data_IF_472923380263
#
_entry.id   IF_472923380263
#
_cell.length_a   1.000
_cell.length_b   1.000
_cell.length_c   1.000
_cell.angle_alpha   90.00
_cell.angle_beta   90.00
_cell.angle_gamma   90.00
#
_symmetry.space_group_name_H-M   'P 1'
#
loop_
_entity.id
_entity.type
_entity.pdbx_description
1 polymer ?
#
# COMPACT_ATOMS: atom_id res chain seq x y z
N UNK A 1 -35.09 -9.92 15.56
CA UNK A 1 -34.89 -11.33 16.01
C UNK A 1 -36.06 -12.09 16.55
N UNK A 2 -36.55 -12.14 17.82
CA UNK A 2 -37.93 -12.90 18.07
C UNK A 2 -38.83 -12.69 17.47
N UNK A 3 -39.27 -11.70 16.37
CA UNK A 3 -40.10 -12.45 15.14
C UNK A 3 -39.88 -13.24 14.17
N UNK A 4 -38.53 -13.16 13.74
CA UNK A 4 -38.02 -14.05 12.77
C UNK A 4 -38.39 -15.48 13.26
N UNK A 5 -37.67 -15.93 14.99
CA UNK A 5 -37.79 -16.77 15.76
C UNK A 5 -39.22 -16.85 15.73
N UNK A 6 -39.97 -16.92 15.90
CA UNK A 6 -41.36 -16.81 16.23
C UNK A 6 -42.46 -17.73 15.13
N UNK A 7 -42.18 -17.37 13.47
CA UNK A 7 -42.32 -18.59 12.88
C UNK A 7 -42.31 -20.15 13.13
N UNK A 8 -43.16 -20.70 12.22
CA UNK A 8 -43.20 -22.47 12.56
C UNK A 8 -43.15 -22.90 10.90
N UNK A 9 -41.87 -23.48 10.32
CA UNK A 9 -40.79 -23.69 11.19
C UNK A 9 -40.15 -22.42 11.52
N UNK A 10 -38.96 -22.11 12.52
CA UNK A 10 -38.42 -20.66 13.21
C UNK A 10 -37.15 -20.53 11.49
N UNK A 11 -37.19 -19.31 11.34
CA UNK A 11 -36.35 -18.26 10.16
C UNK A 11 -35.04 -17.76 11.25
N UNK A 12 -33.91 -18.48 10.51
CA UNK A 12 -32.61 -18.46 11.02
C UNK A 12 -31.67 -17.14 9.99
N UNK A 13 -31.07 -15.99 10.74
CA UNK A 13 -30.82 -15.06 9.74
C UNK A 13 -29.30 -15.49 9.41
N UNK A 14 -28.70 -15.90 10.28
CA UNK A 14 -27.38 -16.74 10.26
C UNK A 14 -26.00 -15.80 9.61
N UNK A 15 -26.42 -14.24 9.75
CA UNK A 15 -25.29 -13.21 9.20
C UNK A 15 -25.60 -12.15 10.10
N UNK A 16 -25.89 -12.36 10.86
CA UNK A 16 -26.35 -10.87 11.70
C UNK A 16 -25.20 -9.90 12.24
N UNK A 17 -24.68 -9.08 11.86
CA UNK A 17 -23.47 -8.36 11.92
C UNK A 17 -23.74 -6.89 12.23
N UNK A 18 -23.25 -5.59 13.23
CA UNK A 18 -22.88 -4.63 12.52
C UNK A 18 -23.77 -3.60 11.37
N UNK A 19 -23.22 -4.39 10.08
CA UNK A 19 -23.43 -3.84 9.21
C UNK A 19 -24.87 -4.47 8.41
N UNK A 20 -25.30 -5.05 8.68
CA UNK A 20 -26.44 -5.60 9.01
C UNK A 20 -27.51 -5.09 9.48
N UNK A 21 -27.24 -3.88 10.41
CA UNK A 21 -28.04 -3.43 10.89
C UNK A 21 -28.17 -1.95 10.74
N UNK A 22 -29.74 -1.63 10.28
CA UNK A 22 -29.54 -0.37 9.15
C UNK A 22 -30.60 0.37 10.66
N UNK A 23 -30.00 1.85 10.32
CA UNK A 23 -30.89 2.72 11.04
C UNK A 23 -31.11 3.70 10.42
N UNK A 24 -33.07 3.75 10.24
CA UNK A 24 -33.12 5.27 9.40
C UNK A 24 -33.41 6.89 10.12
N UNK A 25 -34.04 7.24 8.93
CA UNK A 25 -33.70 8.96 9.66
C UNK A 25 -34.48 9.08 10.49
N UNK A 26 -35.62 8.64 11.26
CA UNK A 26 -35.95 8.22 12.61
C UNK A 26 -35.48 7.46 13.84
N UNK A 27 -34.26 6.94 13.58
CA UNK A 27 -33.46 6.48 14.56
C UNK A 27 -34.48 4.83 14.66
N UNK A 28 -34.82 4.35 13.69
CA UNK A 28 -35.89 3.05 13.81
C UNK A 28 -34.55 2.28 13.06
N UNK A 29 -34.72 0.92 14.26
CA UNK A 29 -33.39 -0.09 13.51
C UNK A 29 -33.67 -1.09 12.96
N UNK A 30 -33.35 -1.14 11.44
CA UNK A 30 -34.26 -2.27 10.91
C UNK A 30 -32.78 -3.30 10.31
N UNK A 31 -33.61 -4.81 10.31
CA UNK A 31 -32.24 -5.54 9.80
C UNK A 31 -32.77 -5.74 8.19
N UNK A 32 -31.08 -5.93 7.89
CA UNK A 32 -31.17 -6.40 6.40
C UNK A 32 -30.34 -7.32 5.97
N UNK A 33 -30.21 -7.65 4.84
CA UNK A 33 -29.53 -8.98 4.18
C UNK A 33 -29.75 -10.44 4.75
N UNK A 34 -30.85 -11.07 4.24
CA UNK A 34 -30.93 -12.06 4.41
C UNK A 34 -30.69 -13.27 3.33
N UNK A 35 -29.85 -12.96 3.04
CA UNK A 35 -29.09 -13.74 1.84
C UNK A 35 -28.59 -15.04 2.75
N UNK A 36 -28.09 -14.70 3.71
CA UNK A 36 -28.15 -16.45 4.49
C UNK A 36 -29.33 -17.08 4.70
N UNK A 37 -30.51 -16.03 4.91
CA UNK A 37 -31.69 -16.72 6.05
C UNK A 37 -32.15 -17.83 5.64
N UNK A 38 -32.53 -19.00 6.34
CA UNK A 38 -33.29 -20.12 6.30
C UNK A 38 -33.83 -20.88 7.08
N UNK A 39 -35.24 -21.28 6.33
CA UNK A 39 -36.38 -22.14 7.44
C UNK A 39 -35.55 -23.54 7.91
N UNK A 40 -35.80 -23.71 8.76
CA UNK A 40 -34.92 -24.82 9.98
C UNK A 40 -35.63 -25.67 9.34
N UNK A 41 -36.70 -26.37 8.25
CA UNK A 41 -37.18 -27.85 7.78
C UNK A 41 -35.95 -28.16 6.38
N UNK A 42 -35.47 -27.27 5.99
CA UNK A 42 -34.48 -27.69 4.84
C UNK A 42 -33.01 -28.38 5.49
N UNK A 43 -32.80 -28.86 6.69
CA UNK A 43 -31.12 -29.16 7.06
C UNK A 43 -30.89 -30.38 6.85
N UNK A 44 -31.03 -30.75 5.30
CA UNK A 44 -30.27 -32.00 5.40
C UNK A 44 -29.30 -31.99 4.30
N UNK A 45 -29.00 -30.47 4.04
CA UNK A 45 -27.87 -30.41 3.24
C UNK A 45 -27.27 -28.92 3.48
N UNK A 46 -26.39 -29.13 4.67
CA UNK A 46 -25.52 -27.97 5.12
C UNK A 46 -24.17 -27.97 5.06
N UNK A 47 -23.70 -26.96 4.17
CA UNK A 47 -22.35 -26.66 3.52
C UNK A 47 -21.99 -25.34 4.96
N UNK A 48 -21.44 -26.20 5.85
CA UNK A 48 -20.62 -25.45 6.97
C UNK A 48 -19.53 -24.06 6.41
N UNK A 49 -19.56 -23.03 7.31
CA UNK A 49 -18.86 -21.67 6.54
C UNK A 49 -19.40 -20.86 5.96
N UNK A 50 -21.02 -20.45 6.24
CA UNK A 50 -21.31 -19.47 5.57
C UNK A 50 -21.64 -18.06 7.22
N UNK A 51 -21.34 -17.24 6.86
CA UNK A 51 -21.29 -15.82 8.23
C UNK A 51 -19.95 -15.48 7.92
N UNK A 52 -20.03 -13.83 8.20
CA UNK A 52 -18.52 -13.27 8.98
C UNK A 52 -18.23 -13.91 10.34
N UNK A 53 -16.85 -14.41 10.34
CA UNK A 53 -16.80 -15.35 11.35
C UNK A 53 -16.35 -14.60 12.59
N UNK A 54 -16.08 -13.01 12.76
CA UNK A 54 -16.28 -12.93 13.96
C UNK A 54 -17.18 -12.40 14.53
N UNK A 55 -18.32 -12.97 14.28
CA UNK A 55 -19.87 -12.49 14.53
C UNK A 55 -20.57 -13.84 14.72
N UNK A 56 -19.25 -14.85 14.39
CA UNK A 56 -20.40 -16.71 14.15
C UNK A 56 -20.52 -17.09 15.71
N UNK A 57 -21.44 -17.64 15.84
CA UNK A 57 -21.52 -18.80 17.31
C UNK A 57 -20.50 -19.87 16.46
N UNK A 58 -20.12 -20.38 17.99
CA UNK A 58 -18.94 -21.60 18.35
C UNK A 58 -19.26 -22.84 17.57
N UNK A 59 -20.69 -23.54 17.55
CA UNK A 59 -21.23 -24.14 16.77
C UNK A 59 -21.18 -23.92 15.55
N UNK A 60 -21.67 -22.28 15.00
CA UNK A 60 -21.40 -22.34 13.62
C UNK A 60 -19.89 -22.15 12.70
N UNK A 61 -19.31 -21.81 13.67
CA UNK A 61 -17.65 -22.04 13.13
C UNK A 61 -17.20 -23.52 12.96
N UNK A 62 -18.05 -24.19 14.02
CA UNK A 62 -17.68 -26.02 14.34
C UNK A 62 -18.55 -26.52 13.17
N UNK A 63 -19.36 -26.14 12.29
CA UNK A 63 -20.23 -26.85 11.81
C UNK A 63 -21.06 -27.59 11.99
N UNK A 64 -21.34 -27.63 13.28
CA UNK A 64 -22.32 -28.40 13.76
C UNK A 64 -23.91 -28.12 13.94
N UNK A 65 -24.55 -28.59 14.43
CA UNK A 65 -25.85 -28.56 14.04
C UNK A 65 -26.08 -27.12 15.50
N UNK A 66 -26.78 -26.28 14.76
CA UNK A 66 -27.14 -25.04 15.37
C UNK A 66 -28.36 -24.70 15.24
N UNK A 67 -29.09 -23.86 16.33
CA UNK A 67 -30.33 -23.63 16.72
C UNK A 67 -30.09 -21.84 16.23
N UNK A 68 -31.52 -21.39 16.48
CA UNK A 68 -31.76 -19.86 16.83
C UNK A 68 -31.12 -19.26 17.89
N UNK A 69 -29.97 -19.78 18.87
CA UNK A 69 -29.34 -19.62 19.31
C UNK A 69 -28.43 -18.44 18.87
N UNK A 70 -27.43 -18.97 17.57
CA UNK A 70 -26.41 -19.04 16.75
C UNK A 70 -26.81 -18.01 16.67
N UNK A 71 -28.13 -16.89 16.35
CA UNK A 71 -28.17 -14.85 15.87
C UNK A 71 -28.51 -14.72 17.15
N UNK A 72 -28.62 -15.75 18.52
CA UNK A 72 -28.59 -14.59 19.73
C UNK A 72 -27.28 -14.75 20.40
N UNK A 73 -26.03 -15.49 20.12
CA UNK A 73 -24.87 -15.00 20.10
C UNK A 73 -24.21 -13.95 19.18
N UNK A 74 -24.64 -14.01 18.13
CA UNK A 74 -24.19 -13.12 17.07
C UNK A 74 -24.54 -11.66 17.33
N UNK A 75 -25.83 -11.45 17.96
CA UNK A 75 -26.54 -10.33 18.66
C UNK A 75 -25.52 -9.91 20.23
N UNK A 76 -25.69 -11.00 20.52
CA UNK A 76 -24.08 -10.24 22.09
C UNK A 76 -23.05 -10.23 21.57
N UNK A 77 -22.47 -10.41 20.44
CA UNK A 77 -21.37 -9.77 19.82
C UNK A 77 -21.38 -8.16 19.30
N UNK A 78 -22.52 -8.16 18.78
CA UNK A 78 -22.69 -6.59 17.93
C UNK A 78 -22.53 -5.89 19.57
N UNK A 79 -22.84 -6.17 20.45
CA UNK A 79 -22.76 -5.13 21.57
C UNK A 79 -21.67 -4.41 22.11
N UNK A 80 -20.53 -5.30 22.40
CA UNK A 80 -19.03 -4.93 22.69
C UNK A 80 -18.58 -3.89 21.61
N UNK A 81 -18.38 -4.19 20.03
CA UNK A 81 -17.85 -3.66 19.23
C UNK A 81 -18.21 -2.20 18.94
N UNK A 82 -19.40 -1.24 19.16
CA UNK A 82 -19.99 -0.40 18.79
C UNK A 82 -19.98 1.14 19.93
N UNK A 83 -19.02 0.88 21.09
CA UNK A 83 -19.03 1.57 22.16
C UNK A 83 -17.78 1.90 22.15
N UNK A 84 -17.03 3.26 20.85
CA UNK A 84 -15.84 3.81 20.88
C UNK A 84 -16.62 5.50 20.76
N UNK A 85 -17.62 5.77 20.95
CA UNK A 85 -18.42 7.32 20.80
C UNK A 85 -18.87 7.87 21.90
N UNK A 86 -18.45 9.11 22.15
CA UNK A 86 -18.68 9.56 23.38
C UNK A 86 -19.77 10.40 23.39
N UNK A 87 -20.84 9.78 23.42
CA UNK A 87 -22.67 10.28 23.21
C UNK A 87 -23.60 10.29 24.98
N UNK A 88 -23.53 10.47 25.74
CA UNK A 88 -23.91 10.57 27.13
C UNK A 88 -25.45 10.03 27.20
N UNK A 89 -25.89 10.50 25.76
CA UNK A 89 -27.56 10.23 25.95
C UNK A 89 -28.07 8.73 25.90
N UNK A 90 -27.44 7.95 24.91
CA UNK A 90 -26.75 6.34 25.02
C UNK A 90 -27.14 5.65 26.13
N UNK A 91 -26.47 5.85 27.06
CA UNK A 91 -25.46 5.35 28.11
C UNK A 91 -27.33 5.46 29.41
N UNK A 92 -28.00 6.17 29.33
CA UNK A 92 -29.21 5.90 30.01
C UNK A 92 -30.16 4.72 29.20
N UNK A 93 -30.32 4.62 28.02
CA UNK A 93 -31.35 3.62 27.40
C UNK A 93 -30.81 2.38 27.66
N UNK A 94 -28.93 2.50 27.61
CA UNK A 94 -28.23 0.98 27.82
C UNK A 94 -27.91 0.24 29.32
N UNK A 95 -27.95 0.95 30.07
CA UNK A 95 -28.64 0.78 31.55
C UNK A 95 -29.89 -0.11 31.80
N UNK A 96 -30.85 0.56 31.04
CA UNK A 96 -32.29 0.02 31.41
C UNK A 96 -32.14 -1.62 30.17
N UNK A 97 -31.53 -1.65 29.38
CA UNK A 97 -31.33 -2.59 28.64
C UNK A 97 -30.04 -3.63 29.01
N UNK A 98 -29.28 -3.35 29.82
CA UNK A 98 -27.90 -4.15 30.53
C UNK A 98 -28.73 -5.44 31.78
N UNK A 99 -30.07 -4.03 32.59
CA UNK A 99 -30.90 -4.73 33.87
C UNK A 99 -31.82 -5.83 33.04
N UNK A 100 -32.07 -5.79 31.77
CA UNK A 100 -32.91 -6.69 31.27
C UNK A 100 -32.22 -8.28 30.62
N UNK A 101 -30.50 -7.70 30.58
CA UNK A 101 -30.14 -8.76 29.65
C UNK A 101 -29.81 -10.25 31.00
N UNK A 102 -29.36 -9.08 31.93
CA UNK A 102 -28.85 -10.03 33.02
C UNK A 102 -30.16 -10.82 33.68
N UNK A 103 -31.36 -10.55 33.84
CA UNK A 103 -32.21 -11.16 34.09
C UNK A 103 -32.48 -12.76 32.75
N UNK A 104 -32.02 -12.61 31.84
CA UNK A 104 -32.21 -13.61 30.92
C UNK A 104 -30.93 -14.39 30.58
N UNK A 105 -29.95 -14.31 31.41
CA UNK A 105 -28.95 -15.28 30.67
C UNK A 105 -28.52 -16.14 32.50
N UNK A 106 -28.86 -17.62 32.84
CA UNK A 106 -28.26 -17.79 33.64
C UNK A 106 -28.05 -19.18 32.65
N UNK A 107 -26.50 -19.43 32.10
CA UNK A 107 -26.25 -19.92 31.46
C UNK A 107 -25.13 -21.24 32.51
N UNK A 108 -25.02 -22.46 32.37
CA UNK A 108 -24.76 -23.11 33.18
C UNK A 108 -22.92 -23.01 33.34
N UNK A 109 -22.61 -23.74 34.71
CA UNK A 109 -21.26 -23.64 34.99
C UNK A 109 -20.55 -24.84 34.45
N UNK A 110 -20.55 -25.33 33.20
CA UNK A 110 -19.87 -26.43 32.21
C UNK A 110 -19.27 -25.88 31.55
N UNK A 111 -19.48 -24.44 30.81
CA UNK A 111 -18.47 -23.75 29.77
C UNK A 111 -17.36 -23.29 30.10
N UNK A 112 -17.25 -22.87 31.48
CA UNK A 112 -15.93 -22.23 31.71
C UNK A 112 -14.68 -23.47 32.09
N UNK A 113 -15.08 -24.39 31.81
CA UNK A 113 -13.93 -25.71 32.56
C UNK A 113 -12.69 -25.35 31.59
N UNK A 114 -13.43 -25.46 30.33
CA UNK A 114 -12.60 -25.43 29.26
C UNK A 114 -11.32 -24.75 28.45
N UNK A 115 -11.69 -23.15 29.35
CA UNK A 115 -11.43 -22.17 28.59
C UNK A 115 -9.61 -22.05 29.79
N UNK A 116 -8.80 -22.31 29.57
CA UNK A 116 -7.34 -21.90 30.03
C UNK A 116 -6.93 -20.72 29.63
N UNK A 117 -6.99 -19.58 30.01
CA UNK A 117 -7.25 -18.04 29.48
C UNK A 117 -5.41 -18.18 30.60
N UNK A 118 -4.26 -18.26 29.36
CA UNK A 118 -3.00 -18.29 29.32
C UNK A 118 -2.72 -16.62 29.52
N UNK A 119 -2.28 -16.61 30.89
CA UNK A 119 -1.41 -15.74 31.03
C UNK A 119 -0.44 -15.35 30.69
N UNK A 120 0.16 -14.52 29.60
CA UNK A 120 1.15 -14.15 29.17
C UNK A 120 1.57 -12.96 29.97
N UNK A 121 2.71 -13.61 30.95
CA UNK A 121 4.07 -12.72 31.41
C UNK A 121 5.21 -13.41 30.40
N UNK A 122 5.73 -13.08 29.29
CA UNK A 122 6.96 -13.15 29.33
C UNK A 122 7.42 -12.33 28.14
N UNK A 123 8.06 -11.34 28.61
CA UNK A 123 8.48 -9.92 27.69
C UNK A 123 9.43 -10.62 25.84
N UNK A 124 8.67 -10.49 25.09
CA UNK A 124 9.74 -10.42 23.70
C UNK A 124 9.09 -8.98 23.12
N UNK A 125 9.79 -8.75 22.19
CA UNK A 125 9.91 -7.12 21.53
C UNK A 125 9.02 -7.53 21.09
N UNK A 126 7.57 -6.70 20.83
CA UNK A 126 6.42 -6.21 19.94
C UNK A 126 6.56 -6.61 18.58
N UNK A 127 6.40 -7.15 18.03
CA UNK A 127 5.86 -6.92 16.71
C UNK A 127 4.77 -5.89 16.28
N UNK A 128 5.44 -4.96 15.83
CA UNK A 128 4.02 -3.83 15.98
C UNK A 128 3.12 -4.92 14.85
N UNK A 129 1.70 -4.62 15.55
CA UNK A 129 0.47 -4.32 14.79
C UNK A 129 0.69 -3.67 14.09
N UNK A 130 0.49 -4.12 12.26
CA UNK A 130 -0.13 -2.59 11.37
C UNK A 130 -1.21 -2.07 12.05
N UNK A 131 -0.57 -0.74 12.58
CA UNK A 131 -2.04 0.02 13.15
C UNK A 131 -2.40 0.54 11.79
N UNK A 132 -3.53 0.92 12.01
CA UNK A 132 -4.09 2.09 10.32
C UNK A 132 -3.19 2.87 10.10
N UNK A 133 -1.94 3.30 9.23
CA UNK A 133 -1.79 4.66 8.61
C UNK A 133 -2.33 5.74 9.41
N UNK A 134 -1.61 6.59 10.41
CA UNK A 134 -2.12 7.17 10.48
C UNK A 134 -2.88 8.00 9.33
N UNK A 135 -4.02 8.89 9.75
CA UNK A 135 -4.86 9.48 8.61
C UNK A 135 -3.57 10.61 8.08
N UNK A 136 -3.45 10.93 6.76
CA UNK A 136 -2.69 11.57 5.75
C UNK A 136 -2.43 12.72 6.69
N UNK A 137 -1.16 12.87 7.20
CA UNK A 137 -0.94 14.34 7.71
C UNK A 137 -0.96 15.12 6.46
N UNK A 138 -1.99 16.07 6.82
CA UNK A 138 -1.38 17.34 5.52
C UNK A 138 -0.07 17.59 5.15
N UNK A 139 0.27 17.03 3.71
CA UNK A 139 1.47 17.53 2.84
C UNK A 139 1.75 18.61 3.35
N UNK A 140 2.99 19.23 4.28
CA UNK A 140 3.06 19.82 4.41
C UNK A 140 3.99 20.66 3.00
N UNK A 141 3.79 21.13 2.20
CA UNK A 141 4.24 21.61 0.94
C UNK A 141 5.89 22.39 1.50
N UNK A 142 6.99 22.38 0.41
CA UNK A 142 8.06 22.65 1.30
C UNK A 142 8.20 24.50 1.00
N UNK A 143 9.20 25.34 1.68
CA UNK A 143 9.24 26.76 1.48
C UNK A 143 9.22 26.89 0.02
N UNK A 144 8.14 28.00 -0.84
CA UNK A 144 8.03 28.35 -1.62
C UNK A 144 9.50 28.92 -2.41
N UNK A 145 10.33 29.36 -1.05
CA UNK A 145 11.75 29.85 -1.36
C UNK A 145 12.91 28.62 -1.27
N UNK A 146 12.56 27.61 -1.57
CA UNK A 146 13.93 26.32 -1.48
C UNK A 146 14.09 26.43 -2.83
N UNK A 147 15.63 26.49 -2.27
CA UNK A 147 16.20 25.97 -3.79
C UNK A 147 16.98 24.63 -3.90
N UNK A 148 16.84 23.92 -5.23
CA UNK A 148 16.93 22.86 -5.54
C UNK A 148 18.41 22.51 -6.51
N UNK A 149 19.23 21.02 -5.93
CA UNK A 149 20.65 21.36 -6.93
C UNK A 149 20.57 19.93 -7.46
N UNK A 150 21.24 19.90 -8.90
CA UNK A 150 21.20 18.56 -9.46
C UNK A 150 22.31 18.47 -9.71
N UNK A 151 23.22 17.25 -8.77
CA UNK A 151 24.60 16.65 -8.92
C UNK A 151 24.22 15.15 -10.15
N UNK A 152 25.01 15.43 -11.02
CA UNK A 152 24.22 14.19 -12.13
C UNK A 152 23.29 14.39 -13.10
N UNK A 153 23.42 15.12 -14.22
CA UNK A 153 21.79 15.07 -14.71
C UNK A 153 21.27 13.70 -15.61
N UNK A 154 21.46 12.51 -15.19
CA UNK A 154 21.04 12.04 -15.99
C UNK A 154 19.43 11.65 -16.24
N UNK A 155 19.07 10.48 -16.81
CA UNK A 155 17.38 10.16 -16.83
C UNK A 155 16.23 10.22 -15.82
N UNK A 156 17.17 9.96 -14.37
CA UNK A 156 15.81 10.00 -12.93
C UNK A 156 16.17 11.34 -12.81
N UNK A 157 17.54 12.02 -12.75
CA UNK A 157 17.59 13.00 -12.48
C UNK A 157 16.73 14.10 -13.29
N UNK A 158 16.93 14.20 -14.22
CA UNK A 158 16.04 15.09 -14.95
C UNK A 158 14.46 14.62 -15.09
N UNK A 159 14.06 13.49 -14.53
CA UNK A 159 12.50 13.60 -14.77
C UNK A 159 12.36 13.80 -13.48
N UNK A 160 12.93 13.12 -12.11
CA UNK A 160 12.52 14.48 -10.90
C UNK A 160 12.14 15.94 -11.08
N UNK A 161 13.41 16.63 -11.65
CA UNK A 161 13.09 17.92 -11.85
C UNK A 161 12.38 18.28 -12.72
N UNK A 162 12.07 17.56 -13.88
CA UNK A 162 10.88 17.99 -14.67
C UNK A 162 9.54 17.46 -13.83
N UNK A 163 9.35 17.32 -12.94
CA UNK A 163 8.21 17.07 -11.97
C UNK A 163 7.99 18.54 -11.14
N UNK A 164 8.93 18.56 -10.38
CA UNK A 164 9.30 19.81 -9.38
C UNK A 164 9.11 20.61 -10.44
N UNK A 165 9.28 20.88 -11.19
CA UNK A 165 9.09 22.14 -12.75
C UNK A 165 8.01 22.59 -13.02
N UNK A 166 7.07 21.37 -13.58
CA UNK A 166 5.78 21.21 -14.09
C UNK A 166 4.89 22.25 -13.11
N UNK A 167 3.99 22.78 -14.01
CA UNK A 167 2.77 23.09 -13.55
C UNK A 167 1.95 22.49 -12.75
N UNK A 168 0.75 23.13 -11.92
CA UNK A 168 0.20 21.80 -11.21
C UNK A 168 0.94 21.41 -9.83
N UNK A 169 1.19 21.90 -9.15
CA UNK A 169 1.66 21.78 -7.68
C UNK A 169 3.02 22.83 -6.98
N UNK A 170 3.32 22.73 -5.56
CA UNK A 170 4.75 23.45 -5.53
C UNK A 170 5.87 23.06 -6.50
N UNK A 171 6.74 24.27 -6.59
CA UNK A 171 7.78 24.37 -7.27
C UNK A 171 8.77 24.97 -6.53
N UNK A 172 10.23 24.63 -6.72
CA UNK A 172 11.64 25.38 -6.26
C UNK A 172 10.90 26.92 -6.39
N UNK A 173 11.36 27.87 -6.02
CA UNK A 173 12.65 29.24 -6.90
C UNK A 173 13.19 29.02 -7.46
N UNK A 174 14.43 27.97 -7.64
CA UNK A 174 15.07 28.13 -8.12
C UNK A 174 15.98 26.90 -8.50
N UNK A 175 16.76 25.99 -9.29
CA UNK A 175 17.05 24.97 -9.85
C UNK A 175 18.41 24.97 -10.72
N UNK A 176 19.70 24.21 -9.69
CA UNK A 176 20.68 24.59 -10.81
C UNK A 176 21.20 22.88 -10.37
N UNK A 177 21.41 22.43 -11.82
CA UNK A 177 22.01 21.76 -12.51
C UNK A 177 22.92 21.48 -12.92
N UNK A 178 23.98 19.85 -12.87
CA UNK A 178 24.98 19.66 -13.36
C UNK A 178 25.49 20.01 -14.91
N UNK A 179 26.09 21.07 -15.52
CA UNK A 179 26.28 20.85 -16.97
C UNK A 179 27.49 19.61 -17.58
N UNK A 180 27.53 18.43 -16.74
CA UNK A 180 28.42 17.42 -17.21
C UNK A 180 27.94 16.41 -18.26
N UNK A 181 26.58 16.28 -18.46
CA UNK A 181 25.85 16.37 -20.02
C UNK A 181 25.46 17.12 -20.34
N UNK A 182 26.24 17.99 -20.99
CA UNK A 182 25.94 19.47 -21.37
C UNK A 182 24.34 19.62 -22.19
N UNK A 183 24.11 18.52 -22.57
CA UNK A 183 22.48 18.51 -24.22
C UNK A 183 21.47 17.85 -22.97
N UNK A 184 21.47 17.29 -22.02
CA UNK A 184 20.37 16.83 -21.24
C UNK A 184 20.15 18.48 -20.09
N UNK A 185 21.43 19.07 -19.26
CA UNK A 185 21.39 20.02 -18.86
C UNK A 185 20.67 21.21 -19.27
N UNK A 186 21.18 21.78 -20.55
CA UNK A 186 20.55 22.53 -21.53
C UNK A 186 19.15 22.11 -21.84
N UNK A 187 18.89 20.75 -21.91
CA UNK A 187 17.65 20.70 -22.64
C UNK A 187 16.58 20.64 -21.52
N UNK A 188 17.01 20.31 -20.12
CA UNK A 188 16.14 20.64 -18.72
C UNK A 188 15.65 22.00 -18.55
N UNK A 189 16.67 22.89 -19.06
CA UNK A 189 16.89 24.54 -18.63
C UNK A 189 16.25 25.02 -19.71
N UNK A 190 16.62 24.73 -21.10
CA UNK A 190 15.29 25.19 -22.10
C UNK A 190 14.01 25.04 -21.90
N UNK A 191 13.62 23.80 -20.93
CA UNK A 191 12.69 23.81 -20.78
C UNK A 191 11.29 24.35 -20.05
N UNK A 192 12.67 25.17 -18.64
CA UNK A 192 12.02 25.74 -17.76
C UNK A 192 12.45 26.59 -17.61
N UNK A 193 13.01 27.70 -18.73
CA UNK A 193 13.57 29.08 -18.47
C UNK A 193 12.95 30.15 -17.05
N UNK A 194 14.09 30.55 -17.01
CA UNK A 194 13.82 31.26 -15.24
C UNK A 194 13.44 30.53 -14.10
N UNK A 195 13.28 29.00 -14.44
CA UNK A 195 13.49 27.95 -13.42
C UNK A 195 14.39 27.62 -12.83
N UNK A 196 14.96 26.47 -13.84
CA UNK A 196 16.38 26.01 -14.38
C UNK A 196 17.76 26.68 -14.48
N UNK A 197 18.82 26.84 -14.23
CA UNK A 197 19.64 26.76 -14.90
C UNK A 197 20.82 25.96 -15.02
N UNK A 198 22.33 25.90 -15.52
CA UNK A 198 23.42 25.11 -15.22
C UNK A 198 24.31 25.97 -14.21
N UNK A 199 25.05 25.38 -13.35
CA UNK A 199 25.90 25.55 -12.52
C UNK A 199 26.78 25.52 -13.38
N UNK A 200 28.28 26.07 -13.03
CA UNK A 200 29.76 26.00 -13.13
C UNK A 200 30.31 25.24 -12.66
N UNK A 201 30.65 24.60 -11.21
CA UNK A 201 31.18 23.72 -10.31
C UNK A 201 29.59 23.11 -9.77
N UNK A 202 30.73 22.00 -9.40
CA UNK A 202 29.90 21.18 -8.05
C UNK A 202 29.08 21.20 -7.30
N UNK A 203 30.64 22.43 -6.41
CA UNK A 203 30.54 23.05 -5.42
C UNK A 203 29.11 24.50 -5.29
N UNK A 204 29.55 25.12 -6.55
CA UNK A 204 28.90 26.39 -6.71
C UNK A 204 27.30 25.90 -7.02
N UNK A 205 26.66 24.79 -7.37
CA UNK A 205 25.49 23.97 -7.44
C UNK A 205 25.24 23.37 -6.06
N UNK A 206 25.72 23.19 -4.95
CA UNK A 206 25.48 23.10 -3.73
C UNK A 206 25.51 24.43 -2.81
N UNK A 207 26.48 25.57 -3.42
CA UNK A 207 26.08 26.52 -2.53
C UNK A 207 24.70 27.06 -2.65
N UNK A 208 24.06 26.85 -3.62
CA UNK A 208 23.10 28.16 -4.23
C UNK A 208 22.16 26.52 -4.37
N UNK A 209 21.74 26.24 -3.25
CA UNK A 209 20.86 25.06 -3.32
C UNK A 209 20.21 24.78 -1.55
N UNK A 210 19.43 24.75 -1.30
CA UNK A 210 18.82 24.08 -0.08
C UNK A 210 18.77 22.65 -0.09
N UNK A 211 18.50 22.15 -0.98
CA UNK A 211 18.38 20.93 -1.02
C UNK A 211 19.22 19.94 -2.26
N UNK A 212 19.86 19.20 -2.01
CA UNK A 212 21.19 18.90 -3.36
C UNK A 212 20.84 17.47 -3.20
N UNK A 213 20.49 16.95 -4.81
CA UNK A 213 20.14 15.66 -5.12
C UNK A 213 21.48 15.24 -5.84
N UNK A 214 21.46 14.09 -5.91
CA UNK A 214 22.98 13.47 -6.25
C UNK A 214 22.75 12.04 -6.86
N UNK A 215 22.62 12.50 -8.49
CA UNK A 215 22.39 11.02 -9.67
C UNK A 215 23.96 10.86 -9.83
N UNK A 216 24.95 10.41 -9.38
CA UNK A 216 26.34 10.21 -9.92
C UNK A 216 26.40 8.62 -10.07
N UNK A 217 27.47 8.33 -11.07
CA UNK A 217 27.53 6.95 -11.02
C UNK A 217 28.48 6.58 -9.57
N UNK A 218 28.58 5.73 -9.22
CA UNK A 218 29.11 5.19 -7.94
C UNK A 218 30.55 5.76 -7.67
N UNK A 219 31.54 5.32 -9.04
CA UNK A 219 32.92 5.73 -8.76
C UNK A 219 32.92 7.25 -9.31
N UNK A 220 32.56 8.04 -10.09
CA UNK A 220 32.27 9.57 -9.37
C UNK A 220 31.78 9.85 -8.40
N UNK A 221 30.82 9.70 -7.68
CA UNK A 221 30.41 9.47 -6.75
C UNK A 221 32.00 9.77 -5.68
N UNK A 222 32.28 8.65 -5.39
CA UNK A 222 33.87 8.65 -4.53
C UNK A 222 34.44 9.34 -4.71
N UNK A 223 34.86 9.71 -6.19
CA UNK A 223 35.74 10.42 -6.24
C UNK A 223 35.69 12.33 -6.17
N UNK A 224 34.35 12.61 -6.11
CA UNK A 224 33.80 13.76 -6.48
C UNK A 224 33.30 14.44 -5.11
N UNK A 225 32.41 13.62 -4.10
CA UNK A 225 31.71 14.08 -3.12
C UNK A 225 32.19 14.32 -1.58
N UNK A 226 33.62 13.58 -1.80
CA UNK A 226 34.36 14.48 -0.46
C UNK A 226 35.01 15.57 -0.33
N UNK A 227 34.97 16.02 -1.64
CA UNK A 227 35.63 17.37 -2.05
C UNK A 227 34.73 18.45 -1.64
N UNK A 228 33.49 18.11 -1.90
CA UNK A 228 32.30 18.97 -1.64
C UNK A 228 31.63 19.33 -0.05
N UNK A 229 31.55 21.08 -0.23
CA UNK A 229 31.10 20.86 1.32
C UNK A 229 29.67 21.61 1.37
N UNK A 230 28.99 20.34 2.15
CA UNK A 230 27.33 20.15 2.23
C UNK A 230 27.03 20.77 3.66
N UNK A 231 27.82 21.75 4.10
CA UNK A 231 27.14 22.25 5.52
C UNK A 231 25.96 22.74 5.25
N UNK A 232 24.96 22.42 6.52
CA UNK A 232 23.90 23.46 6.42
C UNK A 232 23.04 22.57 5.15
N UNK A 233 23.34 21.86 4.40
CA UNK A 233 22.40 21.15 3.52
C UNK A 233 21.56 19.78 3.45
N UNK A 234 20.42 20.11 2.91
CA UNK A 234 19.90 18.57 2.61
C UNK A 234 20.00 17.75 1.60
N UNK A 235 20.47 16.53 1.57
CA UNK A 235 20.88 15.81 0.35
C UNK A 235 20.33 14.49 0.39
N UNK A 236 19.57 14.61 -0.98
CA UNK A 236 18.73 13.44 -1.76
C UNK A 236 19.95 12.25 -2.64
N UNK A 237 20.03 11.47 -2.14
CA UNK A 237 20.92 10.54 -3.06
C UNK A 237 19.92 9.23 -3.89
N UNK A 238 20.39 9.70 -5.20
CA UNK A 238 19.39 8.73 -6.01
C UNK A 238 20.16 7.61 -6.54
N UNK A 239 21.41 7.54 -5.88
CA UNK A 239 22.41 6.67 -6.08
C UNK A 239 21.90 5.08 -5.50
N UNK A 240 21.40 4.24 -6.11
CA UNK A 240 20.84 3.24 -5.90
C UNK A 240 21.78 1.65 -5.80
N UNK A 241 23.27 1.86 -5.67
CA UNK A 241 24.26 1.05 -5.11
C UNK A 241 25.14 1.12 -4.36
N UNK A 242 25.17 3.14 -3.63
CA UNK A 242 26.08 3.40 -2.39
C UNK A 242 25.54 2.42 -1.10
N UNK A 243 25.79 1.80 -0.10
CA UNK A 243 25.62 1.81 1.01
C UNK A 243 25.21 2.93 2.00
N UNK A 244 24.02 3.29 2.63
CA UNK A 244 23.71 4.16 3.41
C UNK A 244 24.83 5.28 4.44
N UNK A 245 25.50 4.29 4.97
CA UNK A 245 26.85 4.53 5.99
C UNK A 245 27.68 4.94 4.83
N UNK A 246 28.39 4.37 3.78
CA UNK A 246 28.88 5.19 2.92
C UNK A 246 29.07 6.51 2.48
N UNK A 247 27.38 6.58 1.93
CA UNK A 247 26.83 7.81 2.00
C UNK A 247 27.03 8.87 2.83
N UNK A 248 26.82 9.24 3.79
CA UNK A 248 27.12 9.64 5.06
C UNK A 248 28.60 10.05 5.28
N UNK A 249 29.47 8.77 4.76
CA UNK A 249 30.39 9.42 4.85
C UNK A 249 31.08 10.33 3.77
N UNK A 250 30.42 9.60 2.51
CA UNK A 250 31.45 11.71 1.21
C UNK A 250 30.10 11.97 1.60
N UNK A 251 29.02 12.30 1.96
CA UNK A 251 28.85 14.09 2.56
C UNK A 251 29.26 14.67 3.68
N UNK A 252 29.61 13.74 4.59
CA UNK A 252 30.06 14.20 6.02
C UNK A 252 28.98 15.35 6.46
N UNK A 253 27.29 14.82 6.65
CA UNK A 253 26.41 14.98 6.75
C UNK A 253 25.45 14.42 8.05
N UNK A 254 25.13 14.73 8.86
CA UNK A 254 24.27 13.99 9.69
C UNK A 254 22.93 13.16 9.19
N UNK A 255 22.69 11.98 9.68
CA UNK A 255 21.69 10.99 9.05
C UNK A 255 20.33 11.98 8.70
N UNK A 256 19.95 12.81 9.50
CA UNK A 256 18.71 13.83 9.81
C UNK A 256 18.50 14.29 8.62
N UNK A 257 19.70 14.70 7.95
CA UNK A 257 19.73 15.57 6.76
C UNK A 257 20.17 14.46 5.23
N UNK A 258 20.12 13.24 5.32
CA UNK A 258 20.62 12.51 4.18
C UNK A 258 19.76 11.66 4.15
N UNK A 259 18.71 11.81 3.00
CA UNK A 259 18.19 10.71 2.30
C UNK A 259 18.40 9.66 1.43
N UNK A 260 18.45 8.44 0.90
CA UNK A 260 18.13 7.98 -0.07
C UNK A 260 17.13 7.64 -0.81
N UNK A 261 17.06 7.70 -2.20
CA UNK A 261 15.70 7.54 -2.15
C UNK A 261 16.13 6.92 -4.08
N UNK A 262 14.69 6.16 -4.76
CA UNK A 262 15.04 5.65 -5.90
C UNK A 262 13.82 5.95 -6.36
N UNK A 263 13.89 7.52 -7.08
CA UNK A 263 13.26 7.40 -8.02
C UNK A 263 12.29 6.57 -8.87
N UNK A 264 11.24 6.69 -9.89
CA UNK A 264 11.43 6.09 -11.31
C UNK A 264 11.01 7.21 -12.37
N UNK A 265 10.89 7.17 -13.32
CA UNK A 265 10.64 8.20 -14.27
C UNK A 265 9.62 8.69 -14.54
N UNK A 266 8.62 7.91 -13.83
CA UNK A 266 7.15 8.21 -14.08
C UNK A 266 6.99 9.97 -13.06
N UNK A 267 8.13 9.66 -12.13
CA UNK A 267 8.24 11.42 -11.23
C UNK A 267 8.25 12.62 -12.42
N UNK A 268 8.54 12.54 -13.47
CA UNK A 268 8.46 13.63 -14.65
C UNK A 268 6.94 14.01 -14.88
N UNK A 269 5.86 13.08 -14.45
CA UNK A 269 4.53 13.63 -14.35
C UNK A 269 3.84 13.57 -13.50
N UNK A 270 4.52 13.54 -12.31
CA UNK A 270 3.95 13.61 -10.68
C UNK A 270 3.35 12.12 -10.17
N UNK A 271 4.00 11.15 -11.17
CA UNK A 271 3.61 9.70 -10.65
C UNK A 271 4.25 8.82 -10.45
N UNK A 272 3.41 7.80 -9.63
CA UNK A 272 3.94 6.93 -9.29
C UNK A 272 5.43 6.65 -8.24
N UNK A 273 5.66 5.73 -7.36
CA UNK A 273 6.33 5.54 -5.94
C UNK A 273 7.60 6.45 -6.07
N UNK A 274 7.98 6.22 -4.59
CA UNK A 274 9.16 7.60 -5.10
C UNK A 274 9.42 6.98 -3.60
N UNK A 275 10.06 5.38 -4.07
CA UNK A 275 11.20 4.88 -2.68
C UNK A 275 12.27 6.04 -2.23
N UNK A 276 11.90 5.85 -0.16
CA UNK A 276 13.05 6.12 0.15
C UNK A 276 13.33 5.74 1.61
N UNK A 277 14.55 5.95 2.43
CA UNK A 277 15.19 5.34 3.02
C UNK A 277 16.18 6.70 3.93
N UNK A 278 16.35 7.04 4.92
CA UNK A 278 15.64 6.38 6.28
C UNK A 278 14.43 7.45 5.91
N UNK A 279 13.24 7.12 6.81
CA UNK A 279 12.04 7.72 7.08
C UNK A 279 12.71 9.44 7.74
N UNK A 280 11.44 10.34 7.26
CA UNK A 280 12.08 11.98 7.17
C UNK A 280 10.70 12.69 6.42
N UNK A 281 10.24 13.28 7.26
CA UNK A 281 9.08 14.32 6.97
C UNK A 281 9.50 15.27 6.15
N UNK A 282 10.33 15.55 5.95
CA UNK A 282 10.67 16.85 5.34
C UNK A 282 10.69 15.94 3.45
N UNK A 283 11.68 14.70 3.56
CA UNK A 283 11.42 14.03 2.05
C UNK A 283 10.29 13.47 1.75
N UNK A 284 9.58 12.98 2.39
CA UNK A 284 7.72 12.59 2.29
C UNK A 284 6.94 14.03 1.80
N UNK A 285 7.10 14.92 2.30
CA UNK A 285 6.37 16.21 1.92
C UNK A 285 7.33 16.37 0.43
N UNK A 286 8.39 16.68 0.66
CA UNK A 286 9.02 16.77 -1.08
C UNK A 286 8.56 16.24 -1.55
N UNK A 287 8.76 14.85 -1.95
CA UNK A 287 8.24 13.81 -2.97
C UNK A 287 7.04 13.83 -3.29
N UNK A 288 5.81 14.15 -2.17
CA UNK A 288 4.18 14.07 -2.31
C UNK A 288 4.17 14.89 -3.34
N UNK A 289 4.76 15.95 -4.04
CA UNK A 289 4.63 17.12 -4.66
C UNK A 289 4.91 16.17 -5.97
N UNK A 290 5.73 15.08 -6.27
CA UNK A 290 6.22 14.58 -7.79
C UNK A 290 5.65 12.55 -7.71
N UNK A 291 5.32 12.66 -6.39
CA UNK A 291 4.71 11.03 -6.88
C UNK A 291 4.24 10.51 -5.53
N UNK A 292 3.99 9.32 -5.68
CA UNK A 292 3.66 8.50 -4.02
C UNK A 292 4.89 7.99 -2.93
N UNK A 293 5.13 9.47 -1.83
CA UNK A 293 6.39 8.82 -0.96
C UNK A 293 6.34 7.82 -0.20
N UNK A 294 7.53 6.64 -0.60
CA UNK A 294 7.12 5.06 0.10
C UNK A 294 8.26 5.36 0.92
N UNK A 295 7.96 5.51 2.20
CA UNK A 295 9.35 6.19 2.90
C UNK A 295 9.38 4.52 4.14
N UNK A 296 10.67 4.27 3.90
CA UNK A 296 10.77 2.92 5.18
C UNK A 296 11.82 3.05 5.51
N UNK A 297 11.84 2.12 7.04
CA UNK A 297 12.66 2.07 8.29
C UNK A 297 13.98 1.79 8.10
N UNK A 298 13.91 0.62 7.45
CA UNK A 298 15.44 0.00 7.41
C UNK A 298 16.03 -0.18 6.06
N UNK A 299 17.27 0.26 5.75
CA UNK A 299 18.35 0.36 4.33
C UNK A 299 18.07 -1.52 3.72
N UNK A 300 17.68 -2.63 4.24
CA UNK A 300 17.41 -3.75 3.59
C UNK A 300 15.80 -3.54 3.06
N UNK A 301 14.59 -2.64 3.62
CA UNK A 301 13.52 -2.74 2.66
C UNK A 301 13.71 -2.26 1.50
N UNK A 302 14.21 -0.93 1.45
CA UNK A 302 14.95 -0.40 0.01
C UNK A 302 14.99 -1.48 -0.98
N UNK A 303 16.06 -2.06 -0.27
CA UNK A 303 16.43 -2.39 -1.03
C UNK A 303 15.68 -3.92 -1.75
N UNK A 304 14.99 -4.23 -1.26
CA UNK A 304 13.89 -5.12 -1.73
C UNK A 304 12.93 -4.51 -2.23
N UNK A 305 12.54 -3.60 -1.70
CA UNK A 305 11.63 -2.69 -2.93
C UNK A 305 12.16 -2.13 -4.25
N UNK A 306 12.93 -1.96 -4.39
CA UNK A 306 14.06 -1.82 -5.45
C UNK A 306 14.07 -3.00 -6.01
N UNK A 307 13.59 -3.83 -5.53
CA UNK A 307 13.95 -5.33 -6.73
C UNK A 307 12.47 -5.31 -7.56
N UNK A 308 11.57 -4.67 -6.71
CA UNK A 308 10.11 -4.93 -7.86
C UNK A 308 10.06 -4.39 -9.10
N UNK A 309 11.13 -3.08 -9.04
CA UNK A 309 10.99 -2.85 -10.22
C UNK A 309 11.85 -3.61 -11.60
N UNK A 310 12.68 -4.87 -11.38
CA UNK A 310 12.84 -5.67 -12.03
C UNK A 310 11.80 -6.28 -12.90
N UNK A 311 10.32 -6.20 -12.11
CA UNK A 311 8.93 -6.42 -12.94
C UNK A 311 8.25 -5.40 -14.08
N UNK A 312 9.16 -4.46 -14.06
CA UNK A 312 8.17 -3.43 -14.92
C UNK A 312 8.22 -4.52 -16.71
N UNK A 313 9.64 -4.87 -17.00
CA UNK A 313 9.27 -5.64 -18.24
C UNK A 313 8.26 -7.44 -18.24
N UNK A 314 7.99 -7.47 -17.24
CA UNK A 314 6.75 -8.69 -16.67
C UNK A 314 5.59 -7.70 -17.08
N UNK A 315 5.16 -6.72 -16.47
CA UNK A 315 3.86 -6.05 -16.65
C UNK A 315 3.83 -5.48 -18.13
N UNK A 316 4.82 -4.91 -18.95
CA UNK A 316 4.27 -4.70 -20.24
C UNK A 316 4.32 -6.12 -21.23
N UNK A 317 4.94 -6.92 -20.66
CA UNK A 317 5.21 -8.27 -21.64
C UNK A 317 3.60 -9.18 -21.39
N UNK A 318 2.85 -8.68 -19.99
CA UNK A 318 1.69 -9.38 -19.64
C UNK A 318 0.67 -8.44 -20.65
N UNK A 319 0.80 -7.41 -20.75
CA UNK A 319 -0.19 -6.43 -21.47
C UNK A 319 0.11 -6.66 -23.32
N UNK A 320 1.18 -7.11 -23.63
CA UNK A 320 1.83 -7.19 -25.44
C UNK A 320 0.89 -8.64 -25.08
N UNK A 321 1.49 -9.45 -24.57
CA UNK A 321 0.69 -10.97 -24.63
C UNK A 321 -1.06 -11.00 -24.50
N UNK A 322 -1.94 -10.29 -23.95
CA UNK A 322 -3.09 -9.87 -23.89
C UNK A 322 -3.41 -9.06 -25.13
N UNK A 323 -2.56 -8.24 -25.86
CA UNK A 323 -3.32 -7.58 -27.04
C UNK A 323 -3.07 -8.38 -27.79
N UNK A 324 -2.10 -9.43 -28.07
CA UNK A 324 -1.62 -10.05 -29.22
C UNK A 324 -2.66 -10.91 -29.66
N UNK A 325 -3.02 -11.39 -27.98
CA UNK A 325 -4.14 -12.52 -27.99
C UNK A 325 -5.92 -12.01 -28.90
N UNK A 326 -5.86 -10.90 -27.86
CA UNK A 326 -6.66 -9.99 -28.58
C UNK A 326 -6.83 -9.60 -30.32
N UNK A 327 -5.75 -9.62 -30.93
CA UNK A 327 -5.33 -9.14 -32.63
C UNK A 327 -5.95 -10.30 -32.86
N UNK A 328 -5.32 -11.62 -32.39
CA UNK A 328 -5.37 -12.86 -33.08
C UNK A 328 -7.02 -13.69 -32.99
N UNK A 329 -7.74 -12.55 -32.29
CA UNK A 329 -9.63 -13.01 -32.14
C UNK A 329 -10.31 -12.12 -32.57
N UNK A 330 -9.42 -11.17 -33.87
CA UNK A 330 -10.44 -10.07 -34.06
C UNK A 330 -10.62 -9.09 -33.92
N UNK A 331 -9.78 -8.51 -32.90
CA UNK A 331 -9.92 -7.22 -32.19
C UNK A 331 -8.85 -6.24 -32.57
N UNK A 332 -9.21 -5.32 -33.12
CA UNK A 332 -8.47 -4.34 -33.95
C UNK A 332 -7.17 -3.79 -33.02
N UNK A 333 -5.90 -3.56 -33.02
CA UNK A 333 -4.67 -3.07 -33.17
C UNK A 333 -4.68 -2.20 -31.53
N UNK A 334 -5.06 -1.22 -32.38
CA UNK A 334 -5.01 0.16 -31.79
C UNK A 334 -6.36 0.31 -30.77
N UNK A 335 -7.38 -0.75 -31.00
CA UNK A 335 -8.19 -0.93 -29.94
C UNK A 335 -8.23 -1.76 -28.84
N UNK A 336 -7.03 -3.00 -29.04
CA UNK A 336 -6.65 -3.55 -27.97
C UNK A 336 -6.19 -2.84 -26.94
N UNK A 337 -5.05 -2.39 -27.68
CA UNK A 337 -4.02 -1.45 -26.81
C UNK A 337 -4.74 -0.64 -25.60
N UNK A 338 -5.28 0.61 -26.51
CA UNK A 338 -6.21 1.61 -25.50
C UNK A 338 -6.88 0.56 -24.21
N UNK A 339 -7.89 0.00 -24.71
CA UNK A 339 -8.36 -1.06 -23.75
C UNK A 339 -7.69 -1.90 -22.85
N UNK A 340 -6.90 -2.24 -22.95
CA UNK A 340 -5.53 -3.25 -21.83
C UNK A 340 -5.36 -2.13 -20.97
N UNK A 341 -4.29 -1.17 -21.10
CA UNK A 341 -3.85 -0.03 -21.23
C UNK A 341 -4.50 1.12 -20.09
N UNK A 342 -6.03 1.24 -20.50
CA UNK A 342 -6.92 2.00 -19.69
C UNK A 342 -7.41 0.47 -18.49
N UNK A 343 -8.00 -0.44 -18.89
CA UNK A 343 -8.35 -1.73 -17.93
C UNK A 343 -7.37 -1.78 -16.49
N UNK A 344 -6.13 -2.01 -17.22
CA UNK A 344 -4.95 -1.93 -15.94
C UNK A 344 -4.71 -1.11 -15.20
N UNK A 345 -5.08 0.14 -15.81
CA UNK A 345 -4.59 1.61 -15.34
C UNK A 345 -5.41 1.85 -14.35
N UNK A 346 -6.83 1.19 -14.66
CA UNK A 346 -8.13 1.24 -13.65
C UNK A 346 -7.80 0.16 -12.32
N UNK A 347 -7.56 -0.55 -12.56
CA UNK A 347 -7.44 -1.99 -11.46
C UNK A 347 -6.21 -1.45 -10.76
N UNK A 348 -5.45 -1.00 -11.19
CA UNK A 348 -4.05 -0.42 -10.47
C UNK A 348 -4.46 1.27 -9.57
N UNK A 349 -5.22 1.80 -10.35
CA UNK A 349 -6.06 2.79 -9.22
C UNK A 349 -6.67 2.31 -7.98
N UNK A 350 -7.87 1.50 -8.41
CA UNK A 350 -8.66 0.73 -7.57
C UNK A 350 -7.49 0.19 -6.15
N UNK A 351 -6.87 -0.39 -6.55
CA UNK A 351 -5.68 -0.65 -5.62
C UNK A 351 -5.39 -0.03 -4.92
N UNK A 352 -4.73 1.30 -5.42
CA UNK A 352 -4.40 2.20 -4.63
C UNK A 352 -5.13 3.07 -3.84
N UNK A 353 -6.28 2.88 -4.14
CA UNK A 353 -7.45 3.88 -3.33
C UNK A 353 -8.10 3.25 -2.03
N UNK A 354 -7.85 1.20 -2.27
CA UNK A 354 -8.33 0.27 -1.51
C UNK A 354 -8.00 0.35 0.10
N UNK A 355 -8.35 0.00 1.32
CA UNK A 355 -8.02 -0.16 2.90
C UNK A 355 -8.19 -1.87 2.53
N UNK A 356 -8.58 -2.58 1.77
CA UNK A 356 -8.46 -3.77 1.64
C UNK A 356 -7.32 -4.71 1.04
N UNK A 357 -6.82 -5.90 1.36
CA UNK A 357 -5.12 -6.26 1.21
C UNK A 357 -5.88 -6.86 -0.45
N UNK A 358 -4.72 -6.78 -1.10
CA UNK A 358 -4.85 -7.19 -2.65
C UNK A 358 -4.98 -8.84 -2.68
N UNK A 359 -4.82 -9.73 -1.56
CA UNK A 359 -5.52 -10.85 -1.42
C UNK A 359 -7.14 -10.77 -1.63
N UNK A 360 -7.45 -10.15 -0.29
CA UNK A 360 -9.35 -9.90 -0.28
C UNK A 360 -9.72 -9.41 -1.75
N UNK A 361 -8.90 -8.21 -2.27
CA UNK A 361 -9.73 -7.93 -3.67
C UNK A 361 -9.54 -8.94 -4.90
N UNK A 362 -8.42 -9.60 -4.74
CA UNK A 362 -8.52 -11.10 -5.94
C UNK A 362 -9.84 -11.48 -5.96
N UNK A 363 -9.81 -12.06 -4.01
CA UNK A 363 -11.35 -13.23 -3.90
C UNK A 363 -12.38 -12.66 -3.97
N UNK A 364 -12.71 -11.42 -3.85
CA UNK A 364 -14.21 -10.48 -4.17
C UNK A 364 -14.45 -10.44 -5.32
N UNK A 365 -12.82 -10.11 -6.35
CA UNK A 365 -13.35 -10.10 -7.47
C UNK A 365 -13.59 -11.62 -8.51
N UNK A 366 -13.12 -12.60 -7.49
CA UNK A 366 -13.18 -14.17 -8.35
C UNK A 366 -14.61 -14.54 -7.20
N UNK A 367 -15.73 -13.99 -8.29
CA UNK A 367 -17.01 -14.51 -8.31
C UNK A 367 -17.09 -15.53 -8.02
N UNK A 368 -18.02 -16.63 -7.54
CA UNK A 368 -17.98 -18.70 -7.39
C UNK A 368 -19.02 -18.05 -9.04
N UNK A 369 -17.97 -19.49 -9.90
CA UNK A 369 -18.77 -19.32 -11.14
C UNK A 369 -18.57 -18.91 -12.23
N UNK A 370 -17.95 -17.38 -12.32
CA UNK A 370 -17.63 -16.45 -12.39
C UNK A 370 -15.83 -16.71 -13.77
N UNK A 371 -15.68 -15.72 -14.85
CA UNK A 371 -14.85 -16.05 -15.72
C UNK A 371 -13.44 -15.58 -14.96
N UNK A 372 -13.48 -14.74 -13.65
CA UNK A 372 -12.39 -14.20 -12.59
C UNK A 372 -12.23 -15.26 -11.84
N UNK A 373 -13.05 -15.92 -11.66
CA UNK A 373 -12.59 -17.32 -10.65
C UNK A 373 -11.97 -18.46 -11.34
N UNK A 374 -12.60 -18.88 -12.88
CA UNK A 374 -11.64 -19.81 -13.77
C UNK A 374 -10.40 -19.32 -14.07
N UNK A 375 -9.82 -17.87 -14.38
CA UNK A 375 -8.65 -17.64 -14.66
C UNK A 375 -7.61 -17.66 -13.74
N UNK A 376 -8.28 -17.54 -12.02
CA UNK A 376 -7.67 -16.80 -10.68
C UNK A 376 -7.14 -18.29 -10.07
N UNK A 377 -8.14 -19.78 -10.76
CA UNK A 377 -7.33 -21.28 -10.46
C UNK A 377 -6.85 -21.46 -11.05
N UNK A 378 -7.11 -21.33 -12.36
CA UNK A 378 -5.91 -21.29 -13.25
C UNK A 378 -4.38 -21.25 -12.90
N UNK A 379 -4.36 -20.02 -13.38
CA UNK A 379 -3.21 -19.60 -12.76
C UNK A 379 -2.33 -20.29 -11.39
N UNK A 380 -3.40 -20.12 -9.99
CA UNK A 380 -2.62 -20.68 -9.18
C UNK A 380 -2.44 -22.12 -9.35
N UNK A 381 -3.34 -22.68 -9.37
CA UNK A 381 -3.01 -24.35 -10.09
C UNK A 381 -1.83 -24.54 -10.67
N UNK A 382 -1.10 -23.53 -11.28
CA UNK A 382 -0.10 -23.82 -12.53
C UNK A 382 0.94 -23.50 -11.71
N UNK A 383 1.48 -22.59 -10.56
CA UNK A 383 2.44 -21.88 -10.35
C UNK A 383 2.60 -20.92 -10.82
N UNK A 384 1.65 -19.94 -11.12
CA UNK A 384 1.92 -18.59 -12.07
C UNK A 384 2.17 -17.28 -11.24
N UNK A 385 1.77 -17.48 -9.94
CA UNK A 385 2.36 -16.28 -8.95
C UNK A 385 3.57 -16.65 -8.19
N UNK A 386 4.00 -18.08 -7.58
CA UNK A 386 4.86 -18.61 -6.95
C UNK A 386 5.72 -18.41 -7.92
N UNK A 387 6.15 -18.46 -9.59
CA UNK A 387 6.93 -18.07 -10.46
C UNK A 387 7.05 -16.44 -9.81
N UNK A 388 6.77 -15.84 -10.11
CA UNK A 388 6.95 -14.13 -9.99
C UNK A 388 8.09 -13.87 -8.69
N UNK A 389 7.53 -14.64 -7.51
CA UNK A 389 7.88 -15.07 -5.82
C UNK A 389 9.23 -15.42 -6.30
N UNK A 390 9.84 -16.18 -6.82
CA UNK A 390 10.83 -17.23 -7.21
C UNK A 390 11.72 -16.28 -8.16
N UNK A 391 11.74 -15.49 -9.28
CA UNK A 391 12.39 -14.61 -9.91
C UNK A 391 12.28 -13.24 -8.56
N UNK A 392 11.37 -12.75 -8.02
CA UNK A 392 12.11 -11.51 -6.72
C UNK A 392 13.13 -11.73 -5.95
N UNK A 393 13.00 -13.52 -5.75
CA UNK A 393 13.77 -13.92 -4.74
C UNK A 393 15.61 -14.01 -4.65
N UNK A 394 15.71 -14.52 -6.72
CA UNK A 394 16.52 -14.28 -7.54
C UNK A 394 17.18 -13.13 -7.71
N UNK A 395 16.38 -12.23 -7.90
CA UNK A 395 16.85 -10.57 -7.63
C UNK A 395 17.58 -9.95 -6.74
N UNK A 396 16.67 -10.34 -5.53
CA UNK A 396 17.06 -9.88 -3.93
C UNK A 396 18.70 -10.43 -3.74
N UNK A 397 19.10 -11.93 -3.74
CA UNK A 397 20.69 -12.41 -3.57
C UNK A 397 21.11 -11.75 -4.71
N UNK A 398 20.71 -11.11 -6.11
CA UNK A 398 21.24 -10.09 -6.77
C UNK A 398 22.00 -9.24 -6.30
N UNK A 399 20.72 -8.31 -5.70
CA UNK A 399 20.82 -6.98 -4.45
C UNK A 399 21.97 -7.28 -3.67
N UNK A 400 21.70 -8.24 -2.99
CA UNK A 400 22.28 -8.20 -1.79
C UNK A 400 23.91 -8.53 -2.15
N UNK A 401 24.06 -8.58 -3.39
CA UNK A 401 25.70 -9.18 -3.61
C UNK A 401 25.79 -10.80 -3.18
N UNK A 402 25.11 -11.48 -2.95
CA UNK A 402 25.10 -12.95 -2.59
C UNK A 402 25.55 -14.09 -3.79
N UNK A 403 24.68 -13.53 -5.11
CA UNK A 403 24.92 -13.62 -6.49
C UNK A 403 24.99 -12.56 -7.57
N UNK A 404 26.20 -12.27 -7.78
CA UNK A 404 26.17 -11.57 -8.91
C UNK A 404 25.66 -11.43 -10.41
N UNK A 405 25.26 -10.62 -10.79
CA UNK A 405 24.93 -10.73 -12.25
C UNK A 405 25.48 -11.76 -13.02
N UNK A 406 24.79 -12.30 -14.14
CA UNK A 406 25.78 -12.70 -14.92
C UNK A 406 26.23 -12.33 -16.32
N UNK A 407 27.92 -11.99 -16.41
CA UNK A 407 28.26 -11.84 -17.21
C UNK A 407 27.51 -11.35 -18.65
N UNK A 408 27.74 -10.10 -18.64
CA UNK A 408 26.72 -10.17 -20.69
C UNK A 408 27.38 -11.05 -21.22
N UNK A 409 27.31 -12.29 -21.89
CA UNK A 409 27.39 -12.94 -23.24
C UNK A 409 28.19 -12.05 -24.47
N UNK A 410 29.66 -12.03 -24.37
CA UNK A 410 30.11 -11.04 -25.14
C UNK A 410 29.26 -11.70 -26.82
N UNK A 411 28.88 -10.45 -27.12
CA UNK A 411 27.96 -10.68 -28.33
C UNK A 411 29.22 -10.65 -29.72
#
# INVERSE_FOLDING_TARGET
MNYLHSFQPPILHRDLKSPNLLIDSSYALKISDFGLARVRAHFQTMTGNCGTTQWMAPEVLAAEKYTEKADVFSYGVVKPLSLSTTNTNIEVVFIQLLANLCKTIYVSKRILKGIRLSRRSDRGPRRASFANPPPRAQAMSPSPDTTLGLLGTGKIGSAVFTGFCSANGWQPKHAVVSARTKAKAEALAAKFPGRVSTGASNQEIVDQSDVVFVGLLPHVAREELPKLSFAGKKVVSMMATIPYDELLQLVKLPRESVVRSVPLPAAAKRAGPILAYPDNAFARDLFAQIGTPVMVAEEAEITKLTGITALISFFYATCDTTQKWCVNNGVGDQASRDYIASFFHALATAGAESTEGFGEMADEAATPGGLNEQVHRALQGNGGYELVADQLDDIFKRLSGTDPAPRPARS
#
